data_IF_714699236547
#
_entry.id   IF_714699236547
#
_cell.length_a   1.000
_cell.length_b   1.000
_cell.length_c   1.000
_cell.angle_alpha   90.00
_cell.angle_beta   90.00
_cell.angle_gamma   90.00
#
_symmetry.space_group_name_H-M   'P 1'
#
loop_
_entity.id
_entity.type
_entity.pdbx_description
1 polymer ?
#
# COMPACT_ATOMS: atom_id res chain seq x y z
N UNK A 1 18.99 12.10 13.39
CA UNK A 1 19.42 12.20 11.99
C UNK A 1 18.17 13.25 11.53
N UNK A 2 18.49 13.77 10.37
CA UNK A 2 18.00 14.41 9.45
C UNK A 2 16.75 13.60 8.67
N UNK A 3 16.97 12.33 8.13
CA UNK A 3 15.93 11.08 7.89
C UNK A 3 14.78 11.50 8.78
N UNK A 4 15.11 10.73 9.56
CA UNK A 4 13.86 11.20 11.02
C UNK A 4 13.07 12.39 10.86
N UNK A 5 13.88 13.77 10.58
CA UNK A 5 13.36 15.13 10.92
C UNK A 5 12.49 15.14 9.41
N UNK A 6 12.95 15.01 8.84
CA UNK A 6 12.23 14.97 6.84
C UNK A 6 11.27 13.83 6.94
N UNK A 7 11.26 12.61 7.58
CA UNK A 7 10.16 11.64 7.65
C UNK A 7 8.81 12.27 8.76
N UNK A 8 9.24 13.07 9.64
CA UNK A 8 8.27 13.68 10.58
C UNK A 8 7.47 15.05 9.93
N UNK A 9 8.26 15.76 8.99
CA UNK A 9 7.73 16.78 8.08
C UNK A 9 6.85 16.12 7.06
N UNK A 10 6.89 15.10 6.55
CA UNK A 10 5.98 14.16 5.68
C UNK A 10 4.72 13.88 6.17
N UNK A 11 5.13 13.39 7.28
CA UNK A 11 4.08 13.27 8.27
C UNK A 11 2.89 13.82 7.98
N UNK A 12 3.50 14.94 9.10
CA UNK A 12 2.79 16.65 9.19
C UNK A 12 2.24 16.95 8.50
N UNK A 13 2.28 16.91 7.41
CA UNK A 13 2.11 17.55 5.95
C UNK A 13 0.66 16.58 5.46
N UNK A 14 1.33 15.45 5.59
CA UNK A 14 0.34 14.37 5.37
C UNK A 14 -1.06 14.84 6.23
N UNK A 15 -1.01 15.00 7.64
CA UNK A 15 -2.00 14.87 8.49
C UNK A 15 -2.53 16.60 8.33
N UNK A 16 -1.77 17.61 7.99
CA UNK A 16 -2.59 18.41 7.42
C UNK A 16 -3.41 18.32 6.31
N UNK A 17 -3.02 17.38 5.35
CA UNK A 17 -3.84 17.55 3.83
C UNK A 17 -3.48 18.32 2.98
N UNK A 18 -2.03 18.35 3.34
CA UNK A 18 -1.25 19.30 2.16
C UNK A 18 -0.33 18.25 1.49
N UNK A 19 -0.58 17.61 0.26
CA UNK A 19 0.11 16.84 -0.45
C UNK A 19 0.91 17.35 -1.68
N UNK A 20 1.04 18.32 -1.77
CA UNK A 20 1.74 18.84 -2.11
C UNK A 20 3.23 19.41 -1.76
N UNK A 21 2.88 19.92 -0.05
CA UNK A 21 4.18 19.96 0.44
C UNK A 21 5.06 18.53 1.22
N UNK A 22 3.86 17.59 1.69
CA UNK A 22 4.83 16.18 1.65
C UNK A 22 5.20 15.94 0.27
N UNK A 23 4.83 16.05 -0.63
CA UNK A 23 5.48 15.80 -1.83
C UNK A 23 7.11 16.27 -2.15
N UNK A 24 6.63 17.68 -2.16
CA UNK A 24 7.82 18.78 -1.83
C UNK A 24 9.19 18.52 -1.30
N UNK A 25 8.70 18.40 0.03
CA UNK A 25 9.60 17.20 1.38
C UNK A 25 10.08 16.07 0.62
N UNK A 26 9.37 15.39 0.47
CA UNK A 26 9.77 13.58 -0.65
C UNK A 26 11.00 14.08 -1.42
N UNK A 27 10.72 14.96 -2.14
CA UNK A 27 11.31 15.15 -3.45
C UNK A 27 12.64 15.86 -3.38
N UNK A 28 13.17 16.53 -2.09
CA UNK A 28 14.34 16.95 -1.74
C UNK A 28 14.81 16.21 -0.94
N UNK A 29 14.45 14.75 -0.39
CA UNK A 29 14.85 14.30 0.56
C UNK A 29 15.85 13.76 -0.24
N UNK A 30 17.38 13.71 0.23
CA UNK A 30 19.09 12.73 0.06
C UNK A 30 18.64 11.17 -0.38
N UNK A 31 18.23 10.59 1.07
CA UNK A 31 18.05 9.42 1.24
C UNK A 31 16.47 9.02 1.83
N UNK A 32 15.78 8.08 1.21
CA UNK A 32 14.67 7.96 1.51
C UNK A 32 14.97 6.27 2.19
N UNK A 33 13.44 6.31 3.10
CA UNK A 33 13.64 4.56 3.12
C UNK A 33 12.19 4.61 3.73
N UNK A 34 11.34 3.02 3.99
CA UNK A 34 10.39 2.17 4.28
C UNK A 34 9.34 3.50 4.05
N UNK A 35 9.98 4.35 5.62
CA UNK A 35 8.52 4.91 6.37
C UNK A 35 8.43 6.45 5.44
N UNK A 36 9.32 6.90 4.45
CA UNK A 36 9.31 8.08 3.97
C UNK A 36 8.30 7.56 2.61
N UNK A 37 8.41 6.16 2.37
CA UNK A 37 7.78 5.87 0.98
C UNK A 37 5.84 5.47 1.87
N UNK A 38 5.77 5.08 2.92
CA UNK A 38 4.36 5.26 3.78
C UNK A 38 3.82 5.87 3.78
N UNK A 39 4.75 7.33 4.13
CA UNK A 39 3.90 8.35 4.11
C UNK A 39 3.19 8.84 3.08
N UNK A 40 4.24 8.99 2.44
CA UNK A 40 3.92 10.03 0.89
C UNK A 40 2.69 9.32 0.27
N UNK A 41 2.68 7.47 0.40
CA UNK A 41 1.49 6.51 0.08
C UNK A 41 0.20 7.12 0.56
N UNK A 42 0.72 6.99 1.77
CA UNK A 42 -0.58 7.28 3.25
C UNK A 42 -1.49 8.84 2.44
N UNK A 43 -0.36 9.49 2.35
CA UNK A 43 -1.38 11.01 1.79
C UNK A 43 -1.92 11.19 0.66
N UNK A 44 -1.47 10.50 -0.71
CA UNK A 44 -1.90 10.29 -1.86
C UNK A 44 -3.29 9.68 -1.78
N UNK A 45 -3.45 8.35 -0.78
CA UNK A 45 -4.96 8.03 -0.58
C UNK A 45 -5.64 8.63 0.47
N UNK A 46 -5.27 9.59 1.26
CA UNK A 46 -6.07 10.34 2.22
C UNK A 46 -6.50 11.51 0.92
N UNK A 47 -5.96 12.32 -0.09
CA UNK A 47 -6.46 13.00 -0.94
C UNK A 47 -7.04 12.09 -1.98
N UNK A 48 -7.62 10.94 -2.10
CA UNK A 48 -7.73 10.41 -3.47
C UNK A 48 -6.96 10.02 -4.46
N UNK A 49 -5.60 10.13 -4.68
CA UNK A 49 -4.81 10.30 -5.85
C UNK A 49 -4.20 9.25 -5.74
N UNK A 50 -5.05 7.90 -6.21
CA UNK A 50 -4.74 6.64 -6.04
C UNK A 50 -3.47 6.01 -6.96
N UNK A 51 -3.41 6.78 -8.62
CA UNK A 51 -2.73 6.38 -8.69
C UNK A 51 -1.23 7.19 -8.93
N UNK A 52 -0.84 8.04 -7.86
CA UNK A 52 0.25 8.77 -7.31
C UNK A 52 0.65 8.00 -6.79
N UNK A 53 -0.34 6.81 -5.55
CA UNK A 53 0.16 6.26 -4.58
C UNK A 53 0.81 5.13 -5.40
N UNK A 54 0.39 4.48 -6.38
CA UNK A 54 0.79 3.43 -7.26
C UNK A 54 2.58 4.00 -7.26
N UNK A 55 2.60 5.23 -8.45
CA UNK A 55 3.53 5.33 -8.75
C UNK A 55 5.24 5.17 -7.47
N UNK A 56 4.44 5.59 -6.42
CA UNK A 56 5.44 5.60 -5.14
C UNK A 56 5.78 4.63 -5.12
N UNK A 57 4.83 3.65 -5.09
CA UNK A 57 5.11 1.91 -4.75
C UNK A 57 6.14 1.24 -5.21
N UNK A 58 5.82 1.62 -7.01
CA UNK A 58 6.55 1.11 -7.76
C UNK A 58 7.83 1.25 -7.44
N UNK A 59 8.15 2.99 -7.45
CA UNK A 59 9.58 3.69 -7.12
C UNK A 59 9.79 3.23 -5.89
N UNK A 60 9.10 2.62 -4.79
CA UNK A 60 10.07 2.42 -3.83
C UNK A 60 10.47 1.10 -3.71
N UNK A 61 9.61 -0.04 -5.05
CA UNK A 61 10.36 -1.56 -5.57
C UNK A 61 11.54 -1.26 -6.29
N UNK A 62 11.86 -0.35 -7.15
CA UNK A 62 12.96 0.07 -7.55
C UNK A 62 14.04 0.44 -6.85
N UNK A 63 13.60 1.14 -5.77
CA UNK A 63 14.91 1.65 -4.70
C UNK A 63 14.99 0.26 -3.56
N UNK A 64 14.35 -0.88 -4.32
CA UNK A 64 15.05 -2.39 -3.32
C UNK A 64 13.90 -2.49 -2.13
N UNK A 65 13.34 -1.45 -1.23
CA UNK A 65 12.34 -0.93 -0.17
C UNK A 65 11.42 -2.15 0.02
N UNK A 66 11.25 -2.69 1.29
CA UNK A 66 10.42 -3.44 1.15
C UNK A 66 9.14 -2.53 1.83
N UNK A 67 7.62 -2.70 1.74
CA UNK A 67 6.71 -2.33 2.14
C UNK A 67 5.88 -3.11 3.28
N UNK A 68 5.88 -2.19 4.73
CA UNK A 68 4.45 -2.93 5.81
C UNK A 68 3.20 -2.88 5.27
N UNK A 69 3.11 -3.77 6.14
CA UNK A 69 1.26 -3.66 6.32
C UNK A 69 0.57 -3.15 5.85
N UNK A 70 1.29 -1.54 6.58
CA UNK A 70 0.17 -0.33 6.29
C UNK A 70 0.42 -0.05 4.55
N UNK A 71 1.57 -0.24 4.08
CA UNK A 71 1.33 0.60 2.69
C UNK A 71 0.72 -0.17 1.89
N UNK A 72 1.33 -1.48 2.03
CA UNK A 72 0.29 -2.91 1.36
C UNK A 72 -1.00 -2.58 1.01
N UNK A 73 -1.74 -2.38 2.13
CA UNK A 73 -3.02 -1.97 2.69
C UNK A 73 -3.68 -0.66 2.05
N UNK A 74 -3.04 0.81 2.00
CA UNK A 74 -2.72 1.46 1.04
C UNK A 74 -3.20 1.76 -0.36
N UNK A 75 -1.78 0.53 -0.87
CA UNK A 75 -1.63 -0.20 -2.27
C UNK A 75 -3.00 -0.57 -2.88
N UNK A 76 -3.54 -1.36 -1.68
CA UNK A 76 -4.63 -2.07 -2.48
C UNK A 76 -6.02 -1.30 -2.47
N UNK A 77 -5.94 -0.87 -1.31
CA UNK A 77 -7.07 1.00 -2.09
C UNK A 77 -6.56 1.29 -2.64
N UNK A 78 -5.13 1.66 -3.36
CA UNK A 78 -5.29 2.54 -4.84
C UNK A 78 -5.87 1.46 -6.03
N UNK A 79 -5.78 -0.10 -5.91
CA UNK A 79 -6.29 -0.21 -7.13
C UNK A 79 -7.87 -0.51 -7.35
N UNK A 80 -8.34 0.08 -6.23
CA UNK A 80 -10.16 0.11 -6.54
C UNK A 80 -10.69 0.99 -7.51
N UNK A 81 -11.64 0.80 -8.82
CA UNK A 81 -12.00 1.98 -9.03
C UNK A 81 -11.03 1.82 -10.40
N UNK A 82 -10.84 0.80 -11.22
CA UNK A 82 -10.88 0.57 -12.69
C UNK A 82 -9.70 0.59 -13.14
N UNK A 83 -8.67 0.90 -12.50
CA UNK A 83 -7.10 2.07 -13.33
C UNK A 83 -5.88 0.99 -13.38
N UNK A 84 -6.10 -0.35 -12.66
CA UNK A 84 -5.07 -1.42 -12.36
C UNK A 84 -5.36 -2.43 -12.92
N UNK A 85 -4.59 -2.76 -13.58
CA UNK A 85 -4.53 -4.16 -14.00
C UNK A 85 -4.55 -5.28 -13.20
N UNK A 86 -5.47 -6.51 -13.18
CA UNK A 86 -5.66 -7.87 -12.40
C UNK A 86 -4.29 -8.80 -12.27
N UNK A 87 -3.47 -8.52 -13.51
CA UNK A 87 -1.62 -8.53 -12.87
C UNK A 87 -0.87 -8.14 -12.30
N UNK A 88 -1.61 -6.89 -12.00
CA UNK A 88 -0.94 -6.50 -10.76
C UNK A 88 -1.29 -6.94 -9.11
N UNK A 89 -2.61 -6.62 -9.12
CA UNK A 89 -3.57 -7.58 -7.86
C UNK A 89 -2.67 -8.78 -7.42
N UNK A 90 -2.52 -9.43 -8.63
CA UNK A 90 -1.89 -11.25 -8.03
C UNK A 90 -0.36 -10.92 -7.69
N UNK A 91 0.48 -9.73 -8.48
CA UNK A 91 2.07 -9.52 -8.09
C UNK A 91 2.13 -9.55 -6.35
N UNK A 92 0.99 -7.99 -6.30
CA UNK A 92 1.21 -7.61 -4.93
C UNK A 92 0.35 -8.84 -4.24
N UNK A 93 -0.53 -9.67 -4.18
CA UNK A 93 -0.82 -11.03 -3.35
C UNK A 93 0.38 -11.76 -3.12
N UNK A 94 1.11 -12.17 -4.30
CA UNK A 94 2.66 -12.83 -4.00
C UNK A 94 3.20 -12.30 -3.41
N UNK A 95 3.50 -10.80 -3.31
CA UNK A 95 4.47 -10.32 -2.15
C UNK A 95 3.75 -10.10 -0.82
N UNK A 96 2.45 -9.63 -0.66
CA UNK A 96 1.65 -10.20 0.90
C UNK A 96 2.04 -11.46 1.28
N UNK A 97 1.58 -12.45 0.51
CA UNK A 97 2.21 -14.06 0.89
C UNK A 97 3.83 -14.05 1.28
N UNK A 98 4.99 -13.52 0.29
CA UNK A 98 6.10 -13.01 0.50
C UNK A 98 6.95 -12.45 2.11
N UNK A 99 6.04 -12.10 2.12
CA UNK A 99 6.10 -11.04 3.93
C UNK A 99 5.52 -11.44 4.82
N UNK A 100 5.38 -12.52 4.78
CA UNK A 100 3.98 -13.29 5.94
C UNK A 100 2.60 -12.55 6.19
N UNK A 101 2.28 -11.64 5.38
CA UNK A 101 1.12 -10.54 5.78
C UNK A 101 -0.02 -11.38 5.43
N UNK A 102 -0.15 -12.22 4.66
CA UNK A 102 -1.69 -12.92 3.93
C UNK A 102 -2.90 -13.14 4.86
N UNK A 103 -2.44 -13.67 6.25
CA UNK A 103 -3.33 -13.75 6.95
C UNK A 103 -3.93 -12.34 7.44
N UNK A 104 -3.65 -11.39 7.22
CA UNK A 104 -3.76 -10.20 7.88
C UNK A 104 -5.20 -9.34 7.41
N UNK A 105 -5.92 -9.10 8.36
CA UNK A 105 -7.28 -8.97 7.45
C UNK A 105 -7.64 -7.36 6.55
N UNK A 106 -6.28 -6.54 7.05
CA UNK A 106 -6.20 -5.44 6.53
C UNK A 106 -5.65 -5.62 5.01
N UNK A 107 -5.09 -6.17 4.58
CA UNK A 107 -4.64 -6.52 2.90
C UNK A 107 -5.59 -8.12 2.38
N UNK A 108 -6.20 -8.88 3.21
CA UNK A 108 -7.23 -9.74 3.11
C UNK A 108 -8.12 -9.69 2.56
N UNK A 109 -9.29 -8.38 3.40
CA UNK A 109 -10.29 -8.25 3.19
C UNK A 109 -10.52 -7.08 1.47
N UNK A 110 -9.23 -6.40 1.42
CA UNK A 110 -9.03 -5.76 0.16
C UNK A 110 -9.02 -6.39 -1.05
N UNK A 111 -8.05 -7.53 -0.52
CA UNK A 111 -7.86 -8.51 -1.73
C UNK A 111 -9.07 -9.41 -2.38
N UNK A 112 -9.85 -9.85 -0.98
CA UNK A 112 -11.56 -10.60 -1.49
C UNK A 112 -12.15 -9.43 -1.90
N UNK A 113 -12.18 -8.64 -1.91
CA UNK A 113 -13.03 -7.40 -2.79
C UNK A 113 -12.94 -7.36 -3.86
N UNK A 114 -11.78 -7.24 -4.84
CA UNK A 114 -11.03 -7.01 -5.61
C UNK A 114 -10.93 -8.28 -6.57
N UNK A 115 -11.03 -9.46 -6.07
CA UNK A 115 -11.06 -10.70 -6.27
C UNK A 115 -12.74 -10.82 -7.00
N UNK A 116 -13.62 -10.51 -5.72
CA UNK A 116 -14.83 -11.19 -5.84
C UNK A 116 -15.56 -9.62 -7.37
N UNK A 117 -14.72 -8.40 -7.52
CA UNK A 117 -15.13 -7.38 -7.98
C UNK A 117 -14.94 -7.45 -9.47
N UNK A 118 -13.77 -8.61 -9.97
CA UNK A 118 -13.66 -9.38 -11.09
C UNK A 118 -13.87 -10.48 -11.59
N UNK A 119 -14.98 -10.99 -10.88
CA UNK A 119 -15.38 -12.31 -11.06
C UNK A 119 -14.63 -13.46 -10.79
N UNK A 120 -13.37 -13.49 -10.14
CA UNK A 120 -12.31 -14.28 -9.68
C UNK A 120 -12.57 -15.30 -8.23
N UNK A 121 -14.07 -15.32 -7.69
CA UNK A 121 -14.58 -15.93 -6.61
C UNK A 121 -13.91 -16.92 -6.15
N UNK A 122 -13.20 -18.08 -7.23
CA UNK A 122 -12.22 -18.56 -6.75
C UNK A 122 -11.13 -18.11 -6.00
N UNK A 123 -10.52 -16.73 -6.47
CA UNK A 123 -9.35 -16.45 -5.95
C UNK A 123 -9.96 -15.88 -4.65
N UNK A 124 -10.91 -15.21 -4.31
CA UNK A 124 -11.41 -14.51 -3.27
C UNK A 124 -12.05 -15.69 -2.36
N UNK A 125 -12.24 -16.80 -2.67
CA UNK A 125 -12.52 -18.01 -1.30
C UNK A 125 -11.28 -18.27 -0.93
N UNK A 126 -10.58 -18.30 -1.89
CA UNK A 126 -8.81 -19.02 -1.64
C UNK A 126 -8.20 -17.58 -0.39
N UNK A 127 -8.55 -16.68 -0.76
CA UNK A 127 -8.24 -15.60 0.17
C UNK A 127 -9.50 -15.69 1.34
N UNK A 128 -9.93 -15.47 1.36
CA UNK A 128 -11.18 -15.66 2.58
C UNK A 128 -11.11 -16.77 3.33
N UNK A 129 -10.29 -18.39 2.92
CA UNK A 129 -10.76 -19.86 3.45
C UNK A 129 -9.02 -19.47 4.63
N UNK A 130 -7.87 -18.44 3.53
CA UNK A 130 -6.97 -18.40 4.33
C UNK A 130 -6.90 -17.56 5.70
N UNK A 131 -7.98 -16.54 5.76
CA UNK A 131 -8.07 -15.34 6.56
C UNK A 131 -9.03 -16.57 8.14
N UNK A 132 -9.56 -17.72 7.28
CA UNK A 132 -10.99 -17.78 8.46
C UNK A 132 -10.23 -18.78 9.40
N UNK A 133 -8.87 -19.50 9.11
CA UNK A 133 -8.00 -20.07 10.06
C UNK A 133 -7.80 -19.63 11.73
N UNK A 134 -8.78 -18.56 11.73
CA UNK A 134 -8.61 -17.52 13.10
C UNK A 134 -9.52 -18.20 13.92
N UNK A 135 -10.97 -18.70 13.52
CA UNK A 135 -12.22 -18.90 14.08
C UNK A 135 -12.28 -19.73 14.58
N UNK A 136 -11.04 -21.02 14.84
CA UNK A 136 -10.81 -22.70 15.70
C UNK A 136 -10.12 -22.66 16.82
N UNK A 137 -9.70 -21.43 17.41
CA UNK A 137 -8.95 -21.81 18.74
C UNK A 137 -9.50 -21.02 19.66
#
# INVERSE_FOLDING_TARGET
GELSLENKLINVYRDLGSLADAHQVFGTMRWRDGVSFSHIIAACIAEGRKVSALKYFMSMQVEGLEADLVTLSHVLKACFGGSVGFSFVRQLRGKIIRLGFHIDLAVGNPLIDLYAKASDIVKARVVFDELGWRDCT
#
